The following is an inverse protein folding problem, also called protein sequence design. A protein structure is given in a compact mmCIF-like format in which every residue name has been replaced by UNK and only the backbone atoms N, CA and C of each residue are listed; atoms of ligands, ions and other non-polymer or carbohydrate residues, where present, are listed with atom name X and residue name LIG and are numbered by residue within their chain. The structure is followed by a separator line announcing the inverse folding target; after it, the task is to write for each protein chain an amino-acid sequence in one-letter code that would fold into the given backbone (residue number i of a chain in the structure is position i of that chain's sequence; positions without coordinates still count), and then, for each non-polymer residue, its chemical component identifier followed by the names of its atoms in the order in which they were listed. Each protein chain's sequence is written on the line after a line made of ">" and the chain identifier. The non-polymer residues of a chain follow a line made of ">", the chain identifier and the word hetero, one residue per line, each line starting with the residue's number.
data_IF_039384512563
#
_entry.id   IF_039384512563
#
_cell.length_a   1.000
_cell.length_b   1.000
_cell.length_c   1.000
_cell.angle_alpha   90.00
_cell.angle_beta   90.00
_cell.angle_gamma   90.00
#
_symmetry.space_group_name_H-M   'P 1'
#
loop_
_entity.id
_entity.type
_entity.pdbx_description
1 polymer ?
#
# COMPACT_ATOMS: atom_id res chain seq x y z
N UNK A 1 7.15 -24.64 74.29
CA UNK A 1 7.88 -25.61 73.60
C UNK A 1 8.10 -25.12 72.01
N UNK A 2 9.23 -24.65 71.93
CA UNK A 2 9.64 -24.11 70.21
C UNK A 2 9.85 -25.58 69.12
N UNK A 3 9.93 -25.84 68.64
CA UNK A 3 10.34 -26.64 66.94
C UNK A 3 11.41 -26.26 66.15
N UNK A 4 12.32 -26.69 66.74
CA UNK A 4 13.68 -26.30 65.85
C UNK A 4 13.56 -26.73 64.53
N UNK A 5 13.90 -25.40 63.91
CA UNK A 5 13.82 -25.74 62.40
C UNK A 5 15.45 -26.14 61.65
N UNK A 6 15.47 -27.38 61.05
CA UNK A 6 16.51 -27.99 60.68
C UNK A 6 17.05 -27.08 59.36
N UNK A 7 18.07 -26.83 59.39
CA UNK A 7 18.45 -25.97 57.34
C UNK A 7 19.20 -27.45 57.22
N UNK A 8 19.24 -27.67 55.47
CA UNK A 8 19.70 -28.77 55.11
C UNK A 8 21.26 -28.21 54.59
N UNK A 9 22.31 -28.92 55.02
CA UNK A 9 23.74 -28.23 54.77
C UNK A 9 23.86 -28.69 53.08
N UNK A 10 24.02 -27.60 52.44
CA UNK A 10 24.61 -27.73 51.23
C UNK A 10 25.81 -27.97 50.75
N UNK A 11 26.25 -28.57 49.37
CA UNK A 11 27.71 -29.31 49.18
C UNK A 11 28.61 -28.19 49.44
N UNK A 12 29.72 -28.59 50.47
CA UNK A 12 31.16 -27.93 50.51
C UNK A 12 31.66 -28.25 48.87
N UNK A 13 32.14 -27.01 48.42
CA UNK A 13 33.03 -27.12 46.97
C UNK A 13 34.40 -27.08 47.93
N UNK A 14 35.00 -28.25 47.77
CA UNK A 14 36.55 -28.39 48.03
C UNK A 14 37.26 -27.45 47.07
N UNK A 15 38.12 -26.28 47.54
CA UNK A 15 39.15 -26.07 46.78
C UNK A 15 39.73 -24.59 45.94
N UNK A 16 40.02 -23.65 46.58
CA UNK A 16 40.54 -22.71 45.84
C UNK A 16 41.22 -22.97 44.53
N UNK A 17 41.11 -22.00 43.77
CA UNK A 17 41.68 -22.72 41.99
C UNK A 17 42.16 -21.24 41.82
N UNK A 18 43.74 -21.14 42.19
CA UNK A 18 44.57 -20.01 41.59
C UNK A 18 44.46 -19.37 40.25
N UNK A 19 44.02 -17.79 40.27
CA UNK A 19 43.58 -16.82 38.77
C UNK A 19 44.57 -17.07 38.20
N UNK A 20 45.58 -17.82 37.85
CA UNK A 20 47.31 -17.42 36.78
C UNK A 20 46.74 -19.13 35.88
N UNK A 21 45.97 -19.13 34.99
CA UNK A 21 45.84 -20.50 34.50
C UNK A 21 45.44 -19.91 32.86
N UNK A 22 46.31 -19.54 31.85
CA UNK A 22 45.78 -19.18 30.27
C UNK A 22 44.41 -19.80 30.12
N UNK A 23 44.28 -21.19 30.03
CA UNK A 23 43.34 -21.98 29.44
C UNK A 23 41.90 -21.51 29.95
N UNK A 24 41.47 -20.42 30.64
CA UNK A 24 40.45 -20.12 30.77
C UNK A 24 39.66 -18.90 29.63
N UNK A 25 40.50 -18.19 29.14
CA UNK A 25 40.06 -17.72 28.22
C UNK A 25 39.51 -17.86 27.07
N UNK A 26 40.50 -18.77 26.94
CA UNK A 26 40.80 -20.06 25.62
C UNK A 26 39.09 -20.77 25.48
N UNK A 27 38.29 -21.61 26.25
CA UNK A 27 37.02 -22.14 26.93
C UNK A 27 35.92 -20.79 26.44
N UNK A 28 35.87 -20.12 27.33
CA UNK A 28 34.83 -18.88 26.93
C UNK A 28 35.37 -18.26 25.63
N UNK A 29 35.94 -17.97 25.25
CA UNK A 29 36.18 -17.68 23.55
C UNK A 29 35.37 -18.35 22.75
N UNK A 30 35.52 -20.00 22.79
CA UNK A 30 34.98 -21.08 21.97
C UNK A 30 33.47 -21.34 22.25
N UNK A 31 33.02 -21.03 23.50
CA UNK A 31 31.78 -21.28 23.99
C UNK A 31 30.33 -19.74 23.56
N UNK A 32 31.11 -18.46 23.52
CA UNK A 32 30.98 -17.61 22.76
C UNK A 32 30.35 -17.26 21.51
N UNK A 33 31.47 -18.43 20.82
CA UNK A 33 31.40 -18.09 19.23
C UNK A 33 30.94 -19.44 18.64
N UNK A 34 30.12 -20.26 19.28
CA UNK A 34 29.36 -21.40 19.28
C UNK A 34 27.65 -21.11 18.78
N UNK A 35 27.32 -19.80 19.51
CA UNK A 35 25.90 -19.10 19.64
C UNK A 35 26.36 -18.21 18.59
N UNK A 36 26.60 -17.93 17.70
CA UNK A 36 26.40 -17.12 16.08
C UNK A 36 26.76 -17.81 15.33
N UNK A 37 25.74 -19.23 15.20
CA UNK A 37 25.43 -20.07 14.48
C UNK A 37 24.06 -19.27 13.84
N UNK A 38 23.94 -18.07 12.62
CA UNK A 38 23.05 -17.60 12.02
C UNK A 38 22.25 -18.57 12.22
N UNK A 39 20.91 -18.15 12.01
CA UNK A 39 19.36 -19.02 11.90
C UNK A 39 19.51 -19.13 10.42
N UNK A 40 20.25 -19.91 9.67
CA UNK A 40 19.95 -19.65 8.08
C UNK A 40 18.53 -19.19 7.36
N UNK A 41 18.49 -18.24 7.17
CA UNK A 41 17.27 -17.33 6.67
C UNK A 41 16.22 -18.47 5.58
N UNK A 42 15.04 -18.98 5.86
CA UNK A 42 14.58 -19.97 5.39
C UNK A 42 14.14 -19.52 3.89
N UNK A 43 13.99 -18.20 4.16
CA UNK A 43 13.91 -17.83 2.62
C UNK A 43 14.67 -17.03 2.36
N UNK A 44 14.70 -16.98 0.94
CA UNK A 44 15.27 -16.21 -0.05
C UNK A 44 14.74 -14.28 0.09
N UNK A 45 16.15 -13.89 0.18
CA UNK A 45 15.79 -12.03 -0.22
C UNK A 45 14.13 -11.53 -0.89
N UNK A 46 13.91 -11.79 -1.95
CA UNK A 46 12.75 -11.70 -2.65
C UNK A 46 11.51 -12.39 -1.61
N UNK A 47 11.70 -13.62 -0.97
CA UNK A 47 10.54 -14.13 -0.77
C UNK A 47 10.20 -13.83 0.85
N UNK A 48 11.34 -12.99 1.42
CA UNK A 48 11.29 -12.58 2.53
C UNK A 48 10.54 -11.25 2.45
N UNK A 49 11.05 -10.27 1.36
CA UNK A 49 10.21 -9.15 1.06
C UNK A 49 8.28 -9.52 0.66
N UNK A 50 8.02 -10.11 0.00
CA UNK A 50 6.95 -10.54 -0.11
C UNK A 50 6.22 -11.44 1.06
N UNK A 51 6.89 -11.79 2.04
CA UNK A 51 6.30 -11.91 3.26
C UNK A 51 6.37 -10.79 4.35
N UNK A 52 6.94 -9.84 4.44
CA UNK A 52 7.21 -8.73 4.70
C UNK A 52 5.74 -7.78 4.81
N UNK A 53 5.58 -8.31 3.22
CA UNK A 53 4.46 -6.99 2.78
C UNK A 53 3.01 -7.99 2.65
N UNK A 54 3.36 -8.77 3.25
CA UNK A 54 1.84 -9.76 2.69
C UNK A 54 1.09 -9.49 4.31
N UNK A 55 2.23 -9.61 5.35
CA UNK A 55 2.17 -9.61 6.46
C UNK A 55 1.50 -7.81 7.00
N UNK A 56 2.43 -6.61 6.38
CA UNK A 56 1.82 -5.49 6.56
C UNK A 56 0.43 -5.63 6.11
N UNK A 57 0.44 -5.70 4.57
CA UNK A 57 -1.13 -5.19 4.23
C UNK A 57 -2.01 -5.77 4.99
N UNK A 58 -1.71 -7.44 5.56
CA UNK A 58 -2.97 -8.08 6.44
C UNK A 58 -2.58 -7.25 7.39
N UNK A 59 -2.06 -6.65 8.06
CA UNK A 59 -2.57 -5.79 9.60
C UNK A 59 -3.14 -4.84 9.19
N UNK A 60 -2.71 -3.73 7.95
CA UNK A 60 -3.79 -2.51 7.37
C UNK A 60 -5.01 -2.99 7.34
N UNK A 61 -5.50 -4.28 6.27
CA UNK A 61 -6.09 -4.62 6.76
C UNK A 61 -7.58 -4.88 8.17
N UNK A 62 -6.87 -5.49 8.72
CA UNK A 62 -7.50 -5.87 10.30
C UNK A 62 -7.10 -4.69 10.76
N UNK A 63 -6.17 -3.74 11.36
CA UNK A 63 -6.78 -2.59 12.31
C UNK A 63 -6.38 -1.19 11.77
N UNK A 64 -6.23 -0.96 10.09
CA UNK A 64 -5.87 0.29 10.09
C UNK A 64 -3.87 0.50 10.09
N UNK A 65 -4.01 1.78 8.98
CA UNK A 65 -2.55 2.23 8.88
C UNK A 65 -2.19 2.55 10.56
N UNK A 66 -2.83 2.49 11.33
CA UNK A 66 -2.56 3.07 12.94
C UNK A 66 -1.93 1.73 13.72
N UNK A 67 -2.35 0.55 12.89
CA UNK A 67 -2.15 -0.95 13.18
C UNK A 67 -0.60 -1.45 13.41
N UNK A 68 -0.15 -0.37 12.02
CA UNK A 68 1.04 -1.31 11.47
C UNK A 68 2.40 -0.58 12.36
N UNK A 69 3.38 -1.51 12.43
CA UNK A 69 4.72 -1.17 13.07
C UNK A 69 5.66 -2.43 12.63
N UNK A 70 6.95 -2.08 12.73
CA UNK A 70 7.92 -3.03 12.33
C UNK A 70 7.86 -4.40 13.08
N UNK A 71 8.03 -3.94 14.59
CA UNK A 71 7.39 -5.16 15.52
C UNK A 71 6.15 -6.25 15.43
N UNK A 72 5.03 -5.68 15.19
CA UNK A 72 4.38 -6.76 14.48
C UNK A 72 4.43 -7.33 13.54
N UNK A 73 4.65 -6.81 12.28
CA UNK A 73 4.97 -7.23 10.60
C UNK A 73 5.79 -8.40 11.51
N UNK A 74 7.16 -7.81 11.95
CA UNK A 74 8.35 -9.53 12.23
C UNK A 74 8.00 -10.46 13.30
N UNK A 75 6.83 -9.75 14.13
CA UNK A 75 6.08 -10.80 15.34
C UNK A 75 5.43 -11.66 14.59
N UNK A 76 4.78 -11.33 13.35
CA UNK A 76 3.21 -12.13 12.52
C UNK A 76 4.35 -12.91 11.93
N UNK A 77 5.95 -12.46 11.09
CA UNK A 77 6.78 -13.54 10.28
C UNK A 77 7.72 -14.53 10.82
N UNK A 78 7.77 -13.51 12.73
CA UNK A 78 8.41 -15.09 12.99
C UNK A 78 10.13 -14.61 13.09
N UNK A 79 10.44 -13.53 12.59
CA UNK A 79 11.57 -12.51 12.45
C UNK A 79 11.67 -11.55 13.54
N UNK A 80 13.01 -10.68 13.43
CA UNK A 80 13.20 -9.54 14.45
C UNK A 80 13.29 -8.61 13.39
N UNK A 81 12.48 -7.20 14.34
CA UNK A 81 12.23 -5.68 13.22
C UNK A 81 13.52 -5.44 12.69
N UNK A 82 14.62 -5.80 12.98
CA UNK A 82 15.78 -5.07 12.52
C UNK A 82 15.96 -6.02 10.93
N UNK A 83 15.39 -7.27 10.76
CA UNK A 83 14.91 -7.89 9.66
C UNK A 83 14.00 -7.16 8.66
N UNK A 84 12.98 -6.14 9.09
CA UNK A 84 11.97 -5.05 8.17
C UNK A 84 12.92 -3.88 7.56
N UNK A 85 13.92 -3.81 7.97
CA UNK A 85 14.85 -2.80 8.09
C UNK A 85 16.24 -3.37 7.12
N UNK A 86 16.42 -4.39 7.21
CA UNK A 86 17.42 -4.79 6.23
C UNK A 86 16.88 -4.95 4.87
N UNK A 87 15.41 -4.98 4.95
CA UNK A 87 14.64 -4.99 3.67
C UNK A 87 14.20 -4.04 2.71
N UNK A 88 13.95 -3.22 3.90
CA UNK A 88 13.23 -1.87 4.30
C UNK A 88 13.90 -0.57 3.96
N UNK A 89 13.57 0.31 3.27
CA UNK A 89 14.52 1.83 4.43
C UNK A 89 13.46 2.23 5.47
N UNK A 90 12.31 2.22 5.62
CA UNK A 90 11.95 2.70 6.78
C UNK A 90 10.28 2.22 6.93
N UNK A 91 9.77 2.28 7.59
CA UNK A 91 8.24 1.82 7.49
C UNK A 91 7.30 1.96 6.63
N UNK A 92 7.50 3.61 6.15
CA UNK A 92 6.69 4.08 5.05
C UNK A 92 6.87 3.72 3.79
N UNK A 93 8.65 3.34 3.51
CA UNK A 93 9.15 2.30 2.35
C UNK A 93 8.18 1.04 2.29
N UNK A 94 7.71 0.56 3.49
CA UNK A 94 7.04 -0.41 3.45
C UNK A 94 5.58 -0.15 3.24
N UNK A 95 5.22 0.55 3.51
CA UNK A 95 3.67 1.68 3.56
C UNK A 95 3.34 1.55 1.58
N UNK A 96 4.24 2.45 1.19
CA UNK A 96 4.50 2.57 -0.30
C UNK A 96 4.50 1.36 -1.17
N UNK A 97 5.53 0.27 -1.23
CA UNK A 97 5.38 -0.91 -1.29
C UNK A 97 3.75 -1.35 -1.28
N UNK A 98 2.95 -1.60 -0.28
CA UNK A 98 1.79 -2.22 0.10
C UNK A 98 1.21 -0.93 -0.83
N UNK A 99 0.45 0.06 -1.44
CA UNK A 99 -0.21 0.83 -2.20
C UNK A 99 0.47 0.60 -3.60
N UNK A 100 1.36 0.50 -3.76
CA UNK A 100 1.90 -0.23 -4.80
C UNK A 100 1.23 -1.40 -5.55
N UNK A 101 1.08 -2.59 -4.45
CA UNK A 101 0.14 -3.50 -5.36
C UNK A 101 -0.70 -3.35 -4.91
N UNK A 102 -1.97 -2.19 -4.41
CA UNK A 102 -3.55 -1.95 -4.47
C UNK A 102 -3.32 -0.84 -6.09
N UNK A 103 -2.29 -0.06 -6.54
CA UNK A 103 -2.65 0.35 -7.42
C UNK A 103 -2.46 -0.46 -8.83
N UNK A 104 -1.80 -1.48 -8.63
CA UNK A 104 -0.65 -2.91 -9.23
C UNK A 104 -2.41 -3.55 -9.77
N UNK A 105 -2.87 -3.94 -8.92
CA UNK A 105 -4.07 -4.45 -8.70
C UNK A 105 -5.14 -3.85 -9.55
N UNK A 106 -5.53 -2.53 -9.11
CA UNK A 106 -6.34 -1.32 -9.94
C UNK A 106 -5.91 -1.34 -11.68
N UNK A 107 -4.61 -1.48 -11.88
CA UNK A 107 -4.13 -0.83 -13.34
C UNK A 107 -4.80 -2.23 -13.64
N UNK A 108 -4.63 -3.43 -13.69
CA UNK A 108 -4.91 -4.87 -14.33
C UNK A 108 -6.66 -5.22 -14.39
N UNK A 109 -7.22 -4.69 -13.31
CA UNK A 109 -8.54 -4.10 -13.50
C UNK A 109 -8.84 -3.42 -14.56
N UNK A 110 -8.69 -2.80 -14.53
CA UNK A 110 -8.94 -1.22 -15.23
C UNK A 110 -8.58 -1.88 -17.11
N UNK A 111 -7.06 -2.18 -16.99
CA UNK A 111 -6.99 -2.91 -17.92
C UNK A 111 -8.30 -3.92 -18.81
N UNK A 112 -8.45 -4.49 -18.08
CA UNK A 112 -9.40 -5.97 -18.19
C UNK A 112 -10.58 -4.91 -18.49
N UNK A 113 -11.36 -4.43 -17.71
CA UNK A 113 -12.84 -3.10 -18.21
C UNK A 113 -12.45 -1.97 -19.32
N UNK A 114 -11.26 -2.05 -20.51
CA UNK A 114 -11.00 -1.11 -21.17
C UNK A 114 -11.01 -1.92 -22.53
N UNK A 115 -11.86 -3.39 -22.52
CA UNK A 115 -11.41 -4.23 -23.67
C UNK A 115 -12.68 -3.95 -24.19
N UNK A 116 -13.51 -2.76 -24.43
CA UNK A 116 -15.14 -2.92 -25.31
C UNK A 116 -14.65 -1.64 -25.98
N UNK A 117 -15.26 -1.74 -26.77
CA UNK A 117 -15.02 -0.92 -28.09
C UNK A 117 -15.46 0.35 -27.96
N UNK A 118 -17.07 0.64 -27.63
CA UNK A 118 -17.06 2.18 -27.76
C UNK A 118 -16.24 2.89 -27.12
N UNK A 119 -16.20 4.38 -27.03
CA UNK A 119 -15.55 5.36 -26.36
C UNK A 119 -15.55 5.18 -24.72
N UNK A 120 -17.70 5.62 -25.16
CA UNK A 120 -18.61 6.39 -23.68
C UNK A 120 -18.21 4.93 -22.91
N UNK A 121 -18.05 3.60 -23.53
CA UNK A 121 -18.45 2.61 -22.91
C UNK A 121 -17.15 2.68 -22.35
N UNK A 122 -15.54 2.74 -22.53
CA UNK A 122 -14.69 2.45 -21.70
C UNK A 122 -14.10 3.51 -20.90
N UNK A 123 -14.86 4.61 -20.68
CA UNK A 123 -14.99 5.48 -19.88
C UNK A 123 -15.47 5.57 -18.81
N UNK A 124 -16.85 4.77 -18.91
CA UNK A 124 -18.23 4.18 -18.17
C UNK A 124 -17.38 2.88 -17.44
N UNK A 125 -16.87 1.69 -18.05
CA UNK A 125 -16.26 0.35 -17.50
C UNK A 125 -14.95 0.82 -16.82
N UNK A 126 -14.41 1.71 -17.28
CA UNK A 126 -13.08 2.32 -16.37
C UNK A 126 -13.51 2.94 -15.22
N UNK A 127 -14.79 3.84 -14.74
CA UNK A 127 -15.14 4.15 -13.44
C UNK A 127 -15.82 3.07 -12.92
N UNK A 128 -16.79 2.45 -13.34
CA UNK A 128 -17.20 1.32 -12.56
C UNK A 128 -16.65 0.39 -12.25
N UNK A 129 -15.29 0.20 -12.57
CA UNK A 129 -14.34 -1.01 -12.48
C UNK A 129 -13.86 -0.10 -11.05
N UNK A 130 -13.14 1.03 -11.14
CA UNK A 130 -12.77 2.01 -10.13
C UNK A 130 -13.29 1.34 -8.86
N UNK A 131 -15.06 2.69 -9.17
CA UNK A 131 -15.83 2.59 -7.78
C UNK A 131 -16.02 1.19 -7.14
N UNK A 132 -16.08 -0.73 -8.19
CA UNK A 132 -16.32 -1.72 -7.62
C UNK A 132 -14.91 -2.19 -6.62
N UNK A 133 -14.28 -1.76 -7.31
CA UNK A 133 -12.61 -2.50 -6.57
C UNK A 133 -12.53 -1.47 -5.11
N UNK A 134 -12.39 -0.32 -5.28
CA UNK A 134 -12.65 0.86 -4.05
C UNK A 134 -13.74 -0.10 -2.98
N UNK A 135 -14.90 -0.25 -3.38
CA UNK A 135 -16.24 -0.95 -2.43
C UNK A 135 -15.86 -2.15 -2.09
N UNK A 136 -15.09 -3.00 -2.57
CA UNK A 136 -14.02 -4.80 -2.21
C UNK A 136 -13.17 -4.22 -1.19
N UNK A 137 -12.27 -3.29 -1.01
CA UNK A 137 -11.33 -3.04 -0.47
C UNK A 137 -10.95 -2.01 0.19
N UNK A 138 -12.14 -1.17 0.83
CA UNK A 138 -12.26 0.32 1.29
C UNK A 138 -10.52 0.52 2.56
N UNK A 139 -10.50 0.02 3.31
CA UNK A 139 -9.24 0.08 4.02
C UNK A 139 -7.80 0.21 3.05
N UNK A 140 -7.69 -0.77 2.22
CA UNK A 140 -6.62 -0.49 1.53
C UNK A 140 -6.54 0.59 0.30
N UNK A 141 -8.04 0.91 0.00
CA UNK A 141 -8.46 1.97 -1.28
C UNK A 141 -7.76 3.21 -0.22
N UNK A 142 -8.13 3.41 1.28
CA UNK A 142 -8.27 4.93 1.71
C UNK A 142 -7.08 4.81 1.98
N UNK A 143 -5.87 3.78 2.16
CA UNK A 143 -4.11 3.40 3.02
C UNK A 143 -3.82 4.84 1.69
N UNK A 144 -3.95 4.83 0.29
CA UNK A 144 -3.70 5.67 -0.84
C UNK A 144 -3.61 7.31 -0.25
N UNK A 145 -4.62 7.46 0.61
CA UNK A 145 -4.55 9.07 1.03
C UNK A 145 -4.70 9.15 2.57
N UNK A 146 -4.69 8.08 3.22
CA UNK A 146 -4.52 8.10 4.85
C UNK A 146 -2.78 8.47 5.26
N UNK A 147 -2.14 7.72 3.92
CA UNK A 147 -0.60 8.04 4.15
C UNK A 147 -0.08 8.92 3.78
N UNK A 148 0.99 9.67 4.73
CA UNK A 148 1.44 10.92 4.35
C UNK A 148 3.16 10.61 4.57
N UNK A 149 3.49 11.29 3.17
CA UNK A 149 4.86 11.09 3.63
C UNK A 149 5.79 12.15 5.03
N UNK A 150 6.79 11.91 4.98
CA UNK A 150 7.31 12.75 6.30
C UNK A 150 7.93 14.42 5.42
N UNK A 151 7.53 15.40 6.12
CA UNK A 151 8.16 16.51 5.76
C UNK A 151 8.98 16.39 5.18
N UNK A 152 9.35 17.09 3.91
CA UNK A 152 10.84 17.06 3.18
C UNK A 152 10.99 15.84 2.68
N UNK A 153 10.62 14.78 2.30
CA UNK A 153 10.50 13.49 1.69
C UNK A 153 9.51 13.23 0.37
N UNK A 154 10.63 13.71 -1.00
CA UNK A 154 9.89 13.17 -2.33
C UNK A 154 9.35 12.11 -2.22
N UNK A 155 8.25 12.09 -3.09
CA UNK A 155 7.51 10.31 -3.54
C UNK A 155 8.40 10.18 -4.57
N UNK A 156 9.13 9.04 -4.03
CA UNK A 156 10.33 7.89 -4.95
C UNK A 156 9.68 8.24 -6.38
N UNK A 157 10.61 8.16 -7.50
CA UNK A 157 9.80 7.97 -8.92
C UNK A 157 8.97 6.67 -9.45
N UNK A 158 9.39 5.90 -8.87
CA UNK A 158 8.84 4.18 -9.20
C UNK A 158 7.64 4.28 -8.67
N UNK A 159 7.35 4.93 -7.77
CA UNK A 159 5.29 5.08 -7.26
C UNK A 159 4.96 6.01 -7.97
N UNK A 160 5.19 7.66 -8.25
CA UNK A 160 4.69 8.37 -9.19
C UNK A 160 4.11 7.95 -10.65
N UNK A 161 5.40 7.08 -11.29
CA UNK A 161 5.32 6.39 -12.53
C UNK A 161 3.99 5.58 -12.35
N UNK A 162 3.30 4.95 -11.17
CA UNK A 162 2.21 4.13 -10.95
C UNK A 162 1.09 4.76 -11.21
N UNK A 163 1.15 6.32 -10.35
CA UNK A 163 0.01 6.86 -10.59
C UNK A 163 -0.18 7.59 -12.16
N UNK A 164 1.37 7.80 -12.04
CA UNK A 164 0.70 8.42 -13.72
C UNK A 164 0.42 7.32 -15.30
N UNK A 165 1.06 5.90 -14.53
CA UNK A 165 0.46 4.83 -15.39
C UNK A 165 -1.08 4.97 -15.31
N UNK A 166 -1.49 4.69 -14.12
CA UNK A 166 -3.44 5.09 -14.73
C UNK A 166 -4.08 6.04 -14.57
N UNK A 167 -3.67 7.50 -14.15
CA UNK A 167 -3.91 8.62 -14.99
C UNK A 167 -3.75 8.23 -17.07
N UNK A 168 -2.55 7.90 -17.24
CA UNK A 168 -2.48 7.58 -18.95
C UNK A 168 -3.60 6.36 -19.04
N UNK A 169 -4.20 5.53 -18.53
CA UNK A 169 -5.77 5.51 -18.50
C UNK A 169 -6.91 5.76 -19.34
N UNK A 170 -6.89 6.65 -18.12
CA UNK A 170 -7.88 7.90 -18.54
C UNK A 170 -7.83 8.64 -19.63
N UNK A 171 -6.44 8.87 -19.67
CA UNK A 171 -6.25 9.52 -20.85
C UNK A 171 -6.47 9.00 -22.18
N UNK A 172 -6.11 7.49 -22.07
CA UNK A 172 -6.27 6.63 -23.61
C UNK A 172 -7.66 6.64 -23.39
N UNK A 173 -8.48 6.28 -22.35
CA UNK A 173 -9.93 6.25 -23.12
C UNK A 173 -10.51 7.05 -23.84
N UNK A 174 -9.98 8.57 -23.20
CA UNK A 174 -10.61 9.63 -23.27
C UNK A 174 -9.96 10.59 -24.81
N UNK A 175 -8.98 10.20 -25.44
CA UNK A 175 -8.08 10.46 -26.17
C UNK A 175 -8.94 10.44 -27.70
N UNK A 176 -9.85 9.53 -28.37
CA UNK A 176 -10.77 9.83 -29.05
C UNK A 176 -11.78 11.13 -29.16
N UNK A 177 -11.86 12.35 -28.49
CA UNK A 177 -12.44 12.74 -28.11
C UNK A 177 -12.11 14.35 -28.17
N UNK A 178 -10.47 14.05 -28.68
CA UNK A 178 -9.98 15.47 -28.36
C UNK A 178 -8.95 15.36 -29.58
N UNK A 179 -8.56 16.23 -30.36
CA UNK A 179 -7.44 16.41 -31.62
C UNK A 179 -6.28 15.79 -30.88
N UNK A 180 -5.32 15.38 -31.94
CA UNK A 180 -4.04 15.21 -31.40
C UNK A 180 -3.03 15.67 -30.63
N UNK A 181 -3.09 17.30 -31.25
CA UNK A 181 -2.50 18.53 -30.62
C UNK A 181 -3.04 18.83 -29.16
N UNK A 182 -3.70 18.68 -28.76
CA UNK A 182 -4.86 19.06 -27.76
C UNK A 182 -4.59 18.22 -26.20
N UNK A 183 -3.23 17.96 -26.22
CA UNK A 183 -2.59 16.98 -25.18
C UNK A 183 -2.96 17.73 -23.64
N UNK A 184 -3.02 19.03 -23.69
CA UNK A 184 -3.28 19.70 -21.90
C UNK A 184 -4.39 19.88 -21.74
N UNK A 185 -5.31 19.86 -23.07
CA UNK A 185 -6.74 19.41 -22.60
C UNK A 185 -7.27 18.05 -22.73
N UNK A 186 -6.71 16.91 -23.17
CA UNK A 186 -7.12 16.00 -23.00
C UNK A 186 -6.39 15.89 -21.47
N UNK A 187 -4.96 16.07 -20.49
CA UNK A 187 -4.78 15.76 -19.06
C UNK A 187 -5.35 16.17 -18.63
N UNK A 188 -5.70 17.59 -18.34
CA UNK A 188 -7.26 18.52 -17.59
C UNK A 188 -8.44 17.38 -17.56
N UNK A 189 -8.51 17.47 -18.73
CA UNK A 189 -10.17 16.77 -18.43
C UNK A 189 -10.34 15.42 -17.88
N UNK A 190 -9.18 14.61 -18.12
CA UNK A 190 -8.70 13.49 -17.62
C UNK A 190 -8.51 13.50 -16.17
N UNK A 191 -8.02 14.24 -15.61
CA UNK A 191 -7.94 14.50 -14.11
C UNK A 191 -9.11 15.34 -13.43
N UNK A 192 -10.00 16.00 -14.18
CA UNK A 192 -11.55 16.67 -13.76
C UNK A 192 -12.28 15.21 -13.25
N UNK A 193 -12.05 14.37 -14.51
CA UNK A 193 -13.26 13.16 -14.81
C UNK A 193 -12.92 12.95 -13.49
N UNK A 194 -11.65 12.23 -13.22
CA UNK A 194 -11.21 11.30 -11.85
C UNK A 194 -11.47 12.01 -10.84
N UNK A 195 -11.01 13.31 -10.42
CA UNK A 195 -11.50 13.75 -9.70
C UNK A 195 -12.83 13.69 -8.85
N UNK A 196 -13.52 13.84 -9.95
CA UNK A 196 -15.54 13.89 -9.76
C UNK A 196 -15.69 12.19 -9.64
N UNK A 197 -15.79 11.53 -10.28
CA UNK A 197 -15.61 10.02 -9.73
C UNK A 197 -15.18 9.36 -8.49
N UNK A 198 -13.42 9.82 -8.57
CA UNK A 198 -13.09 9.83 -6.56
C UNK A 198 -13.43 10.35 -5.65
N UNK A 199 -13.93 11.37 -6.14
CA UNK A 199 -15.50 12.47 -4.82
C UNK A 199 -16.72 11.27 -4.57
N UNK A 200 -17.35 10.93 -5.57
CA UNK A 200 -18.33 10.18 -5.23
C UNK A 200 -18.26 8.79 -4.57
N UNK A 201 -16.72 8.44 -5.03
CA UNK A 201 -16.31 7.02 -4.63
C UNK A 201 -15.35 6.82 -3.22
N UNK A 202 -15.30 8.51 -2.70
CA UNK A 202 -14.44 8.21 -1.38
C UNK A 202 -15.46 8.74 -0.35
N UNK A 203 -16.73 9.75 -0.67
CA UNK A 203 -18.11 9.71 0.01
C UNK A 203 -18.91 8.50 0.05
N UNK A 204 -18.99 7.34 -1.09
CA UNK A 204 -19.43 5.90 -0.75
C UNK A 204 -18.95 5.04 0.47
N UNK A 205 -17.72 4.66 0.19
CA UNK A 205 -16.52 4.20 0.90
C UNK A 205 -16.33 4.54 2.28
N UNK A 206 -16.52 6.24 2.60
CA UNK A 206 -16.63 7.03 4.08
C UNK A 206 -18.21 6.85 4.40
N UNK A 207 -19.13 6.15 3.83
CA UNK A 207 -20.78 5.88 4.20
C UNK A 207 -21.11 7.30 4.47
N UNK A 208 -20.58 8.46 3.69
CA UNK A 208 -21.21 9.87 3.98
C UNK A 208 -22.54 10.24 2.80
N UNK A 209 -21.95 9.19 1.66
CA UNK A 209 -22.93 9.18 0.69
C UNK A 209 -24.03 9.48 0.91
N UNK A 210 -25.41 8.53 1.55
CA UNK A 210 -26.07 8.68 1.54
C UNK A 210 -26.93 9.55 2.74
N UNK A 211 -25.39 10.32 3.48
CA UNK A 211 -26.15 11.54 3.67
C UNK A 211 -26.63 13.13 2.88
N UNK A 212 -26.44 13.00 1.28
CA UNK A 212 -26.59 14.12 0.59
C UNK A 212 -27.87 13.55 -0.34
N UNK A 213 -27.99 12.33 -0.99
CA UNK A 213 -28.80 11.59 -1.46
C UNK A 213 -28.55 9.88 -1.61
N UNK A 214 -30.00 9.24 -1.83
CA UNK A 214 -30.69 8.24 -2.00
C UNK A 214 -29.72 7.24 -3.14
N UNK A 215 -29.71 8.04 -3.82
CA UNK A 215 -29.21 7.29 -5.32
C UNK A 215 -27.97 6.56 -5.34
N UNK A 216 -27.96 5.52 -5.63
CA UNK A 216 -26.52 4.74 -5.45
C UNK A 216 -25.28 5.22 -6.29
N UNK A 217 -23.98 5.16 -6.21
CA UNK A 217 -22.66 5.39 -6.30
C UNK A 217 -22.75 5.23 -7.84
N UNK A 218 -23.09 4.56 -8.18
CA UNK A 218 -23.39 4.04 -9.89
C UNK A 218 -23.99 4.78 -10.56
N UNK A 219 -25.09 5.05 -10.16
CA UNK A 219 -25.52 6.12 -10.84
C UNK A 219 -25.49 7.72 -10.90
N UNK A 220 -24.73 7.78 -9.90
CA UNK A 220 -23.66 9.41 -10.01
C UNK A 220 -22.89 9.20 -10.65
N UNK A 221 -22.16 7.96 -10.82
CA UNK A 221 -20.73 7.91 -11.58
C UNK A 221 -20.98 8.11 -13.15
N UNK A 222 -22.35 7.23 -13.32
CA UNK A 222 -22.42 7.11 -14.77
C UNK A 222 -22.84 8.81 -15.58
N UNK A 223 -23.84 9.17 -14.14
CA UNK A 223 -24.67 10.28 -15.03
C UNK A 223 -23.57 11.93 -14.94
N UNK A 224 -21.96 11.77 -14.24
CA UNK A 224 -21.17 12.70 -14.31
C UNK A 224 -20.16 12.11 -15.64
N UNK A 225 -20.08 11.07 -15.97
CA UNK A 225 -19.57 10.97 -17.32
C UNK A 225 -19.81 11.11 -18.17
N UNK A 226 -21.73 11.04 -18.49
CA UNK A 226 -22.25 11.21 -19.53
C UNK A 226 -22.53 12.54 -19.69
N UNK A 227 -23.10 13.35 -18.59
CA UNK A 227 -23.18 14.90 -18.65
C UNK A 227 -21.59 15.72 -18.79
N UNK A 228 -20.38 15.04 -18.23
CA UNK A 228 -19.28 15.76 -18.54
C UNK A 228 -18.62 15.26 -20.09
N UNK A 229 -19.02 14.39 -20.67
CA UNK A 229 -18.47 13.57 -21.81
C UNK A 229 -19.50 14.63 -22.66
N UNK A 230 -20.57 14.90 -22.91
CA UNK A 230 -21.45 15.67 -23.74
C UNK A 230 -21.28 16.77 -23.34
N UNK A 231 -20.64 17.80 -22.32
CA UNK A 231 -20.30 19.17 -22.14
C UNK A 231 -19.16 18.93 -22.97
N UNK A 232 -18.08 18.15 -22.79
CA UNK A 232 -16.99 18.18 -23.81
C UNK A 232 -17.30 18.39 -25.28
N UNK A 233 -18.54 17.58 -25.94
CA UNK A 233 -18.62 17.36 -26.89
C UNK A 233 -19.32 18.57 -27.76
N UNK A 234 -20.43 19.39 -27.15
CA UNK A 234 -20.60 20.53 -27.34
C UNK A 234 -19.76 21.62 -27.29
N UNK A 235 -18.55 21.76 -26.05
CA UNK A 235 -17.59 22.92 -26.51
C UNK A 235 -16.71 23.00 -27.77
N UNK A 236 -16.47 21.42 -27.96
CA UNK A 236 -15.71 21.09 -29.48
C UNK A 236 -16.00 21.58 -30.85
N UNK A 237 -17.77 21.22 -30.57
CA UNK A 237 -18.82 22.11 -31.97
C UNK A 237 -18.53 23.30 -31.94
N UNK A 238 -18.81 24.27 -30.51
CA UNK A 238 -19.30 25.96 -30.84
C UNK A 238 -17.59 26.47 -30.99
N UNK A 239 -16.44 25.90 -30.72
CA UNK A 239 -15.21 26.39 -31.12
C UNK A 239 -15.13 26.09 -33.04
N UNK A 240 -15.42 25.14 -32.94
CA UNK A 240 -15.22 24.71 -34.76
C UNK A 240 -16.19 26.27 -35.65
N UNK A 241 -17.05 25.95 -34.69
CA UNK A 241 -18.33 27.44 -35.56
C UNK A 241 -17.64 28.88 -35.43
N UNK A 242 -16.84 29.09 -34.40
CA UNK A 242 -16.57 30.29 -34.11
C UNK A 242 -14.85 30.45 -35.18
N UNK A 243 -14.74 29.56 -35.87
CA UNK A 243 -13.06 29.77 -36.81
C UNK A 243 -13.23 29.24 -37.77
N UNK A 244 -14.34 28.77 -38.27
CA UNK A 244 -14.55 28.68 -39.82
C UNK A 244 -15.44 29.91 -40.19
#
# INVERSE_FOLDING_TARGET
>A
MNPTVRHPTGPRFPIAVPWHTPYYWTLVITFVRVQRMGRRSTHTPDQLRELILDAAQAIIVANGLAGLSAREIARRIGYSPGTIYNMFENLDDVVLHVEARVLDALDQRIEEAMRVDATEDKVVALAESYLAFTSERPKLWNLLFEHYMPSGADTPPWYQQKLEMLMSRVETAMAPLFAPEDHVALQRSARVLWAGVHGITSLATANKLASVTTDASAILVRDLIRNYLAGLAANSESTQRKVG
#
